data_IF_276299067332
#
_entry.id   IF_276299067332
#
_cell.length_a   1.000
_cell.length_b   1.000
_cell.length_c   1.000
_cell.angle_alpha   90.00
_cell.angle_beta   90.00
_cell.angle_gamma   90.00
#
_symmetry.space_group_name_H-M   'P 1'
#
loop_
_entity.id
_entity.type
_entity.pdbx_description
1 polymer ?
#
# COMPACT_ATOMS: atom_id res chain seq x y z
N UNK A 1 -14.30 -0.11 6.25
CA UNK A 1 -13.01 0.66 5.80
C UNK A 1 -12.63 1.84 6.82
N UNK A 2 -11.38 2.03 7.50
CA UNK A 2 -10.73 2.87 8.50
C UNK A 2 -10.77 3.83 7.37
N UNK A 3 -11.56 4.90 7.37
CA UNK A 3 -11.12 6.27 7.04
C UNK A 3 -9.49 7.24 7.92
N UNK A 4 -8.73 7.41 7.23
CA UNK A 4 -7.18 7.55 7.52
C UNK A 4 -7.44 9.48 7.73
N UNK A 5 -7.69 10.21 9.23
CA UNK A 5 -7.37 10.97 8.88
C UNK A 5 -6.12 11.93 9.02
N UNK A 6 -4.74 11.83 8.65
CA UNK A 6 -4.07 12.68 8.74
C UNK A 6 -3.40 11.29 7.38
N UNK A 7 -2.98 12.06 6.34
CA UNK A 7 -1.38 11.11 5.53
C UNK A 7 -0.23 10.93 5.75
N UNK A 8 0.34 9.65 5.93
CA UNK A 8 1.97 9.42 6.33
C UNK A 8 2.78 9.47 5.27
N UNK A 9 2.70 8.83 4.06
CA UNK A 9 3.41 8.40 2.95
C UNK A 9 4.55 9.67 2.72
N UNK A 10 3.94 10.92 2.73
CA UNK A 10 5.06 12.06 2.85
C UNK A 10 5.58 11.83 3.67
N UNK A 11 5.67 12.08 5.28
CA UNK A 11 6.16 12.16 6.63
C UNK A 11 7.21 10.52 6.16
N UNK A 12 6.78 9.30 5.73
CA UNK A 12 7.84 8.30 5.58
C UNK A 12 8.80 9.00 4.30
N UNK A 13 8.31 9.14 3.35
CA UNK A 13 9.23 9.71 2.31
C UNK A 13 10.13 10.49 2.59
N UNK A 14 9.92 11.32 3.72
CA UNK A 14 10.57 12.51 3.71
C UNK A 14 11.76 12.11 5.35
N UNK A 15 11.18 10.83 5.54
CA UNK A 15 12.67 10.02 6.46
C UNK A 15 13.88 10.08 5.97
N UNK A 16 15.01 10.26 6.31
CA UNK A 16 16.18 9.90 6.21
C UNK A 16 16.15 8.17 5.37
N UNK A 17 15.93 7.31 6.31
CA UNK A 17 16.18 5.86 6.33
C UNK A 17 15.17 5.20 4.77
N UNK A 18 14.26 6.29 4.41
CA UNK A 18 13.79 6.14 2.69
C UNK A 18 14.24 6.94 1.85
N UNK A 19 15.57 7.21 2.05
CA UNK A 19 16.45 7.66 0.80
C UNK A 19 16.26 7.40 -0.56
N UNK A 20 16.42 5.86 -0.36
CA UNK A 20 16.72 4.48 -2.06
C UNK A 20 15.13 5.30 -2.48
N UNK A 21 14.03 4.72 -1.90
CA UNK A 21 12.58 4.98 -1.80
C UNK A 21 12.34 6.04 -2.70
N UNK A 22 12.18 7.08 -2.18
CA UNK A 22 12.58 8.70 -2.70
C UNK A 22 13.12 8.73 -4.11
N UNK A 23 14.25 8.42 -4.34
CA UNK A 23 15.27 8.76 -5.24
C UNK A 23 14.50 7.64 -6.34
N UNK A 24 14.48 6.66 -5.62
CA UNK A 24 13.94 5.65 -7.80
C UNK A 24 12.44 6.07 -7.58
N UNK A 25 11.32 6.43 -6.91
CA UNK A 25 10.55 6.73 -7.28
C UNK A 25 9.91 7.78 -8.66
N UNK A 26 10.83 8.57 -8.77
CA UNK A 26 10.57 9.60 -9.80
C UNK A 26 11.37 9.04 -11.25
N UNK A 27 11.96 7.87 -10.84
CA UNK A 27 12.33 7.24 -12.12
C UNK A 27 11.28 6.04 -12.74
N UNK A 28 10.25 5.67 -11.70
CA UNK A 28 9.34 4.90 -12.14
C UNK A 28 8.22 5.47 -13.04
N UNK A 29 7.53 4.48 -13.84
CA UNK A 29 6.03 4.64 -14.65
C UNK A 29 5.27 5.74 -13.80
N UNK A 30 4.41 6.71 -14.44
CA UNK A 30 3.88 7.68 -13.43
C UNK A 30 2.69 6.40 -12.61
N UNK A 31 2.19 5.80 -13.73
CA UNK A 31 0.83 5.01 -12.60
C UNK A 31 1.88 3.94 -10.99
N UNK A 32 2.89 3.48 -11.77
CA UNK A 32 3.17 2.34 -11.18
C UNK A 32 4.10 3.56 -9.97
N UNK A 33 4.65 4.57 -9.87
CA UNK A 33 4.89 5.69 -9.02
C UNK A 33 3.74 5.94 -7.97
N UNK A 34 2.12 6.11 -8.35
CA UNK A 34 1.33 6.75 -7.61
C UNK A 34 1.30 5.31 -6.97
N UNK A 35 0.84 4.00 -7.54
CA UNK A 35 0.74 2.86 -6.76
C UNK A 35 1.60 2.18 -5.90
N UNK A 36 2.99 2.65 -5.76
CA UNK A 36 3.99 2.64 -4.76
C UNK A 36 3.79 3.73 -3.62
N UNK A 37 3.75 5.11 -3.93
CA UNK A 37 2.87 5.95 -2.92
C UNK A 37 1.76 5.31 -2.08
N UNK A 38 0.75 4.65 -2.58
CA UNK A 38 -0.26 4.36 -2.26
C UNK A 38 -0.14 3.50 -1.43
N UNK A 39 0.93 2.03 -1.64
CA UNK A 39 1.08 0.91 -0.77
C UNK A 39 1.86 1.54 0.53
N UNK A 40 3.33 2.89 0.74
CA UNK A 40 3.51 3.30 1.61
C UNK A 40 2.41 4.20 2.50
N UNK A 41 1.45 4.51 2.03
CA UNK A 41 0.47 5.23 2.64
C UNK A 41 0.07 4.18 3.31
N UNK A 42 -0.56 2.68 2.51
CA UNK A 42 -1.23 1.55 3.54
C UNK A 42 -0.74 1.24 4.32
N UNK A 43 0.75 0.93 4.25
CA UNK A 43 1.95 0.19 5.15
C UNK A 43 1.73 1.50 6.53
N UNK A 44 2.11 2.71 6.22
CA UNK A 44 2.16 3.41 7.03
C UNK A 44 0.43 3.63 8.39
N UNK A 45 -0.41 3.58 7.45
CA UNK A 45 -1.77 3.58 7.97
C UNK A 45 -2.22 2.50 8.68
N UNK A 46 -1.33 1.37 8.43
CA UNK A 46 -2.28 -0.25 9.20
C UNK A 46 -1.09 -0.31 10.23
N UNK A 47 0.19 0.06 10.06
CA UNK A 47 0.70 0.09 11.16
C UNK A 47 0.54 1.24 12.71
N UNK A 48 0.23 2.52 11.92
CA UNK A 48 -0.30 3.62 13.09
C UNK A 48 -1.99 2.72 13.67
N UNK A 49 -2.98 2.50 13.23
CA UNK A 49 -4.04 1.62 13.30
C UNK A 49 -3.65 0.88 14.52
N UNK A 50 -3.10 -0.27 14.09
CA UNK A 50 -2.84 -1.64 15.08
C UNK A 50 -1.21 -1.62 15.17
N UNK A 51 -0.78 -1.79 16.48
CA UNK A 51 0.87 -1.76 16.56
C UNK A 51 1.55 -3.53 16.54
N UNK A 52 0.12 -4.33 16.47
CA UNK A 52 0.42 -6.00 16.21
C UNK A 52 0.74 -6.12 14.95
N UNK A 53 0.46 -5.46 13.85
CA UNK A 53 0.75 -4.98 12.46
C UNK A 53 2.26 -4.47 12.37
N UNK A 54 3.40 -5.00 11.39
CA UNK A 54 4.75 -4.61 11.14
C UNK A 54 4.70 -4.83 9.18
N UNK A 55 3.70 -3.99 8.63
CA UNK A 55 3.89 -4.09 7.40
C UNK A 55 4.78 -3.94 6.91
N UNK A 56 5.61 -4.51 6.02
CA UNK A 56 7.16 -4.72 5.23
C UNK A 56 6.90 -4.69 3.49
N UNK A 57 5.86 -5.06 2.76
CA UNK A 57 5.17 -5.12 1.78
C UNK A 57 3.60 -4.95 1.23
N UNK A 58 3.03 -4.58 1.01
CA UNK A 58 1.59 -4.62 -0.03
C UNK A 58 1.93 -4.66 -1.34
N UNK A 59 0.64 -5.81 -2.07
CA UNK A 59 0.44 -6.13 -3.24
C UNK A 59 -0.51 -5.53 -3.57
N UNK A 60 -1.07 -4.82 -4.73
CA UNK A 60 -1.84 -3.59 -4.52
C UNK A 60 -2.89 -4.24 -5.60
N UNK A 61 -2.37 -5.49 -6.27
CA UNK A 61 -3.30 -6.03 -7.17
C UNK A 61 -3.56 -7.63 -7.02
N UNK A 62 -2.63 -8.43 -5.91
CA UNK A 62 -3.23 -9.80 -5.51
C UNK A 62 -3.75 -10.51 -6.29
N UNK A 63 -4.91 -10.69 -5.21
CA UNK A 63 -6.36 -10.97 -5.94
C UNK A 63 -7.26 -10.62 -6.81
N UNK A 64 -7.12 -9.17 -7.19
CA UNK A 64 -7.91 -8.79 -8.01
C UNK A 64 -7.14 -7.65 -9.19
N UNK A 65 -7.08 -7.07 -9.66
CA UNK A 65 -6.72 -5.58 -10.09
C UNK A 65 -6.96 -4.51 -9.67
N UNK A 66 -5.58 -3.64 -9.68
CA UNK A 66 -6.38 -1.87 -9.58
C UNK A 66 -6.96 -1.12 -10.32
N UNK A 67 -8.12 -0.20 -10.11
CA UNK A 67 -8.86 0.76 -10.75
C UNK A 67 -8.57 2.04 -10.43
N UNK A 68 -8.35 2.27 -11.31
CA UNK A 68 -8.80 4.29 -11.03
C UNK A 68 -9.87 4.66 -11.91
N UNK A 69 -10.21 5.91 -10.99
CA UNK A 69 -11.49 6.49 -11.34
C UNK A 69 -11.35 8.22 -10.78
N UNK A 70 -11.25 8.88 -11.34
CA UNK A 70 -11.65 10.59 -10.98
C UNK A 70 -10.18 10.55 -9.59
N UNK A 71 -9.13 9.85 -10.12
CA UNK A 71 -8.00 10.33 -9.45
C UNK A 71 -7.82 9.34 -8.32
N UNK A 72 -8.41 8.11 -8.19
CA UNK A 72 -8.61 7.52 -6.92
C UNK A 72 -8.22 5.70 -7.28
N UNK A 73 -7.15 5.59 -6.99
CA UNK A 73 -6.61 4.39 -6.94
C UNK A 73 -7.40 3.10 -5.92
N UNK A 74 -7.87 2.44 -6.50
CA UNK A 74 -8.95 1.48 -6.04
C UNK A 74 -8.46 -0.10 -6.02
N UNK A 75 -7.90 -0.46 -4.74
CA UNK A 75 -7.44 -1.85 -4.42
C UNK A 75 -8.31 -2.68 -3.76
N UNK A 76 -9.29 -3.59 -4.75
CA UNK A 76 -10.14 -4.44 -3.79
C UNK A 76 -9.41 -5.61 -3.39
N UNK A 77 -8.18 -6.41 -3.69
CA UNK A 77 -7.40 -7.78 -3.83
C UNK A 77 -6.27 -7.25 -3.67
N UNK A 78 -6.28 -6.42 -2.84
CA UNK A 78 -4.49 -6.38 -1.83
C UNK A 78 -3.57 -6.74 -0.99
N UNK A 79 -2.76 -6.97 -0.97
CA UNK A 79 -2.27 -8.28 -0.07
C UNK A 79 -1.23 -7.38 0.55
N UNK A 80 -0.93 -7.66 2.29
CA UNK A 80 -0.14 -6.83 2.69
C UNK A 80 0.79 -7.86 3.54
N UNK A 81 1.90 -7.70 3.97
CA UNK A 81 2.82 -8.96 4.52
C UNK A 81 2.89 -7.89 5.98
N UNK A 82 3.05 -8.92 6.69
CA UNK A 82 3.16 -8.29 7.93
C UNK A 82 3.84 -9.15 8.92
N UNK A 83 5.20 -9.78 9.40
CA UNK A 83 6.28 -10.52 9.89
C UNK A 83 5.99 -11.44 9.74
N UNK A 84 6.23 -11.98 7.65
CA UNK A 84 6.30 -13.27 7.19
C UNK A 84 4.64 -13.71 7.15
N UNK A 85 3.45 -13.11 7.52
CA UNK A 85 2.56 -13.64 7.34
C UNK A 85 1.75 -12.00 6.28
N UNK A 86 0.95 -13.04 5.19
CA UNK A 86 -0.15 -12.02 4.32
C UNK A 86 -1.33 -11.96 4.88
N UNK A 87 -1.90 -10.71 4.24
CA UNK A 87 -3.01 -10.62 4.78
C UNK A 87 -3.79 -9.76 4.26
N UNK A 88 -5.34 -10.07 3.71
CA UNK A 88 -6.05 -9.44 2.50
C UNK A 88 -6.43 -8.08 3.06
N UNK A 89 -5.80 -7.00 2.43
CA UNK A 89 -6.20 -5.76 2.81
C UNK A 89 -7.26 -4.95 1.34
N UNK A 90 -7.71 -4.36 1.93
CA UNK A 90 -8.79 -3.22 0.74
C UNK A 90 -8.63 -2.11 0.90
N UNK A 91 -7.60 -1.23 -0.17
CA UNK A 91 -7.75 0.70 -0.08
C UNK A 91 -8.30 1.00 -0.79
N UNK A 92 -8.58 2.12 -0.62
CA UNK A 92 -9.08 3.81 -1.49
C UNK A 92 -8.00 4.52 -1.28
N UNK A 93 -7.31 4.67 -2.20
CA UNK A 93 -6.26 6.02 -2.48
C UNK A 93 -6.44 7.33 -3.05
N UNK A 94 -6.93 8.05 -2.42
CA UNK A 94 -6.95 9.32 -4.05
C UNK A 94 -5.85 9.94 -3.43
N UNK A 95 -4.91 10.61 -4.92
CA UNK A 95 -3.93 11.31 -5.30
C UNK A 95 -4.28 12.32 -5.87
N UNK A 96 -3.43 13.62 -5.53
CA UNK A 96 -3.33 15.03 -5.79
C UNK A 96 -3.12 14.96 -7.48
N UNK A 97 -3.78 14.86 -8.88
CA UNK A 97 -3.34 15.27 -10.08
C UNK A 97 -1.90 16.28 -10.04
N UNK A 98 -2.23 16.98 -9.08
CA UNK A 98 -1.05 18.23 -9.68
C UNK A 98 0.19 18.24 -8.39
N UNK A 99 0.21 17.49 -7.29
CA UNK A 99 1.27 17.39 -6.18
C UNK A 99 1.53 15.59 -6.42
N UNK A 100 0.99 14.92 -6.76
CA UNK A 100 1.06 13.84 -6.64
C UNK A 100 1.54 12.68 -5.37
N UNK A 101 0.67 13.51 -4.45
CA UNK A 101 0.57 13.11 -2.48
C UNK A 101 -0.72 12.76 -2.49
N UNK A 102 -0.34 11.83 -1.91
CA UNK A 102 -2.28 11.17 -0.82
C UNK A 102 -2.59 12.43 -0.14
N UNK A 103 -3.68 12.34 -0.73
CA UNK A 103 -4.98 13.49 -0.06
C UNK A 103 -5.94 12.81 0.73
N UNK A 104 -6.64 11.79 0.21
CA UNK A 104 -7.18 10.74 1.01
C UNK A 104 -6.70 8.99 1.22
N UNK A 105 -7.34 8.98 2.14
CA UNK A 105 -7.30 7.62 2.17
C UNK A 105 -8.02 6.62 3.18
N UNK A 106 -8.40 5.69 2.64
CA UNK A 106 -9.10 4.43 3.56
C UNK A 106 -9.06 3.02 3.38
N UNK A 107 -8.83 2.08 4.53
CA UNK A 107 -8.34 0.88 4.27
C UNK A 107 -9.56 0.05 5.48
N UNK A 108 -9.26 -1.46 4.40
CA UNK A 108 -9.65 -2.54 5.63
C UNK A 108 -8.52 -3.78 5.47
N UNK A 109 -7.94 -4.04 6.73
CA UNK A 109 -7.30 -5.32 6.98
C UNK A 109 -8.49 -6.40 6.98
N UNK A 110 -8.07 -7.72 6.52
CA UNK A 110 -9.07 -8.70 6.38
C UNK A 110 -8.28 -10.06 7.13
N UNK A 111 -8.65 -11.20 6.52
CA UNK A 111 -8.03 -12.26 7.08
C UNK A 111 -6.82 -12.92 6.73
N UNK A 112 -6.03 -13.52 7.19
CA UNK A 112 -4.51 -14.04 6.74
C UNK A 112 -5.06 -14.98 5.60
N UNK A 113 -3.65 -14.59 4.83
CA UNK A 113 -3.92 -15.58 3.40
C UNK A 113 -3.67 -16.81 3.77
N UNK A 114 -4.02 -17.92 3.43
CA UNK A 114 -3.60 -19.65 3.41
C UNK A 114 -1.72 -19.41 2.56
N UNK A 115 -0.77 -20.24 3.01
CA UNK A 115 0.23 -20.23 2.45
C UNK A 115 0.07 -21.07 0.78
N UNK A 116 -0.53 -22.26 0.71
CA UNK A 116 -0.86 -22.66 -0.63
C UNK A 116 -1.30 -21.82 -1.05
N UNK A 117 -1.70 -20.72 -1.21
CA UNK A 117 -2.71 -19.62 -2.33
C UNK A 117 -0.78 -18.55 -2.69
N UNK A 118 -0.47 -18.67 -1.95
CA UNK A 118 0.68 -17.08 -1.70
C UNK A 118 1.09 -17.25 -3.67
N UNK A 119 1.63 -18.82 -3.88
CA UNK A 119 2.18 -18.93 -5.61
C UNK A 119 1.57 -18.49 -6.76
N UNK A 120 0.14 -18.42 -6.18
CA UNK A 120 -1.16 -18.21 -7.27
C UNK A 120 -1.24 -16.75 -7.15
N UNK A 121 -1.06 -15.97 -5.99
CA UNK A 121 -1.16 -14.46 -6.23
C UNK A 121 0.52 -13.43 -6.05
N UNK A 122 1.65 -14.16 -6.44
CA UNK A 122 2.42 -13.60 -6.72
C UNK A 122 3.26 -13.19 -5.28
N UNK A 123 3.06 -14.04 -4.49
CA UNK A 123 2.89 -13.30 -2.59
C UNK A 123 4.02 -14.16 -2.67
N UNK A 124 5.62 -13.55 -2.43
CA UNK A 124 6.63 -14.65 -1.94
C UNK A 124 6.71 -14.61 -0.41
N UNK A 125 7.28 -15.66 0.16
CA UNK A 125 7.93 -15.60 1.73
C UNK A 125 9.02 -14.92 2.40
N UNK A 126 9.49 -14.56 1.01
CA UNK A 126 10.81 -13.59 1.69
C UNK A 126 11.64 -12.51 0.03
N UNK A 127 11.86 -11.48 0.71
CA UNK A 127 12.64 -10.75 -0.13
C UNK A 127 13.97 -10.62 1.22
#
# INVERSE_FOLDING_TARGET
MQKATTMLSAGVLADPRSKQTREALPTLEIATRLEQICNLEAMAQVAKWDSNYKPDRVVAYAMADTKVKSGIISADGAAMRSEGNWYNLVFRCGISPQTQKVESFEFSVGSLIPRDQWSEHNLTPVH
#
